data_IF_750059768665
#
_entry.id   IF_750059768665
#
_cell.length_a   1.000
_cell.length_b   1.000
_cell.length_c   1.000
_cell.angle_alpha   90.00
_cell.angle_beta   90.00
_cell.angle_gamma   90.00
#
_symmetry.space_group_name_H-M   'P 1'
#
loop_
_entity.id
_entity.type
_entity.pdbx_description
1 polymer ?
#
# COMPACT_ATOMS: atom_id res chain seq x y z
N UNK A 1 -42.72 13.80 1.59
CA UNK A 1 -41.77 14.09 2.63
C UNK A 1 -40.44 14.10 2.17
N UNK A 2 -39.36 14.07 1.42
CA UNK A 2 -38.32 14.14 0.95
C UNK A 2 -37.51 14.14 1.74
N UNK A 3 -36.98 13.13 2.11
CA UNK A 3 -35.33 13.05 3.27
C UNK A 3 -34.17 13.86 2.17
N UNK A 4 -34.28 15.01 2.15
CA UNK A 4 -32.99 15.37 1.77
C UNK A 4 -32.04 14.93 2.18
N UNK A 5 -31.02 14.64 1.49
CA UNK A 5 -29.78 13.76 1.95
C UNK A 5 -29.10 14.83 2.18
N UNK A 6 -28.77 15.91 3.20
CA UNK A 6 -27.66 16.92 3.78
C UNK A 6 -26.44 16.53 3.18
N UNK A 7 -26.15 16.63 1.68
CA UNK A 7 -24.69 16.38 1.50
C UNK A 7 -23.76 18.00 1.98
N UNK A 8 -24.09 18.62 2.90
CA UNK A 8 -23.67 19.56 3.57
C UNK A 8 -22.79 19.57 4.98
N UNK A 9 -22.70 18.37 5.20
CA UNK A 9 -21.92 18.07 6.23
C UNK A 9 -20.46 17.47 5.90
N UNK A 10 -20.54 17.04 4.69
CA UNK A 10 -19.04 16.61 4.10
C UNK A 10 -18.57 17.58 3.98
N UNK A 11 -18.32 18.51 5.13
CA UNK A 11 -16.88 19.59 4.86
C UNK A 11 -15.88 18.76 4.75
N UNK A 12 -15.30 19.22 3.35
CA UNK A 12 -13.95 18.45 3.21
C UNK A 12 -12.89 19.72 3.82
N UNK A 13 -13.02 19.12 5.49
CA UNK A 13 -12.01 19.85 6.11
C UNK A 13 -10.90 18.84 5.76
N UNK A 14 -10.29 18.58 4.74
CA UNK A 14 -9.02 17.42 4.39
C UNK A 14 -8.33 19.06 4.30
N UNK A 15 -8.42 19.76 5.33
CA UNK A 15 -6.87 20.20 5.97
C UNK A 15 -6.05 18.86 5.51
N UNK A 16 -4.94 19.12 4.76
CA UNK A 16 -4.24 18.11 3.95
C UNK A 16 -3.40 17.48 5.31
N UNK A 17 -3.47 16.82 5.91
CA UNK A 17 -3.12 16.08 7.70
C UNK A 17 -1.75 16.30 7.47
N UNK A 18 -1.43 17.67 7.86
CA UNK A 18 0.05 17.99 8.42
C UNK A 18 1.08 16.99 7.86
N UNK A 19 1.35 16.63 6.72
CA UNK A 19 2.59 15.76 6.36
C UNK A 19 3.74 16.13 7.49
N UNK A 20 4.53 15.19 8.33
CA UNK A 20 5.18 15.24 9.32
C UNK A 20 6.83 15.90 8.58
N UNK A 21 7.28 16.90 8.03
CA UNK A 21 7.76 17.72 7.35
C UNK A 21 9.30 16.97 8.62
N UNK A 22 10.25 15.97 7.87
CA UNK A 22 10.96 15.61 8.94
C UNK A 22 11.80 16.47 8.39
N UNK A 23 12.92 17.22 9.29
CA UNK A 23 14.43 18.26 8.74
C UNK A 23 15.21 17.13 8.92
N UNK A 24 16.15 17.16 7.78
CA UNK A 24 17.35 16.49 7.37
C UNK A 24 17.67 15.55 6.53
N UNK A 25 18.59 14.87 6.49
CA UNK A 25 18.86 13.54 5.42
C UNK A 25 17.87 12.87 5.72
N UNK A 26 17.02 12.09 6.11
CA UNK A 26 16.03 11.59 6.27
C UNK A 26 14.99 12.22 5.41
N UNK A 27 14.26 13.02 5.67
CA UNK A 27 13.42 13.92 4.86
C UNK A 27 13.54 14.18 3.38
N UNK A 28 14.80 13.95 2.96
CA UNK A 28 15.17 14.32 1.82
C UNK A 28 15.29 12.97 1.07
N UNK A 29 15.62 12.05 2.16
CA UNK A 29 15.98 10.25 1.39
C UNK A 29 14.16 9.86 1.48
N UNK A 30 13.28 10.36 2.14
CA UNK A 30 11.75 10.13 2.24
C UNK A 30 11.11 10.51 1.12
N UNK A 31 11.75 11.92 1.03
CA UNK A 31 11.24 12.58 -0.25
C UNK A 31 11.61 11.77 -1.81
N UNK A 32 12.97 11.36 -1.78
CA UNK A 32 13.27 10.81 -2.88
C UNK A 32 12.32 9.37 -3.63
N UNK A 33 12.12 8.59 -2.15
CA UNK A 33 12.05 7.34 -2.20
C UNK A 33 10.06 7.53 -2.28
N UNK A 34 9.30 8.34 -1.97
CA UNK A 34 8.54 8.92 -2.27
C UNK A 34 7.64 9.17 -4.02
N UNK A 35 9.07 9.41 -4.29
CA UNK A 35 8.90 9.95 -5.70
C UNK A 35 8.83 9.00 -6.29
N UNK A 36 9.74 7.78 -6.17
CA UNK A 36 10.41 6.46 -7.00
C UNK A 36 9.20 5.21 -6.70
N UNK A 37 8.52 5.46 -5.49
CA UNK A 37 7.82 5.07 -5.56
C UNK A 37 6.25 4.54 -6.13
N UNK A 38 6.41 6.63 -6.83
CA UNK A 38 5.04 6.82 -7.23
C UNK A 38 5.40 6.81 -8.97
N UNK A 39 6.15 6.60 -9.18
CA UNK A 39 6.74 6.21 -10.94
C UNK A 39 6.49 4.48 -10.91
N UNK A 40 7.06 4.23 -9.80
CA UNK A 40 7.29 2.25 -9.89
C UNK A 40 5.60 1.91 -9.81
N UNK A 41 4.90 2.39 -9.14
CA UNK A 41 3.48 2.37 -9.04
C UNK A 41 2.93 2.09 -10.49
N UNK A 42 3.31 3.93 -11.06
CA UNK A 42 2.56 4.31 -12.62
C UNK A 42 3.28 2.99 -13.70
N UNK A 43 4.66 3.03 -13.27
CA UNK A 43 5.14 1.33 -14.43
C UNK A 43 4.09 0.19 -13.71
N UNK A 44 3.99 -0.35 -12.47
CA UNK A 44 3.72 -1.48 -12.40
C UNK A 44 1.63 -1.28 -12.61
N UNK A 45 1.49 -0.12 -12.77
CA UNK A 45 0.03 -0.36 -13.43
C UNK A 45 0.00 -0.42 -14.65
N UNK A 46 0.91 0.04 -15.33
CA UNK A 46 0.72 -0.13 -16.82
C UNK A 46 1.14 -1.23 -17.27
N UNK A 47 2.54 -1.63 -16.56
CA UNK A 47 2.34 -3.76 -16.44
C UNK A 47 1.34 -4.25 -16.40
N UNK A 48 0.83 -3.96 -15.34
CA UNK A 48 -0.65 -4.92 -15.51
C UNK A 48 -2.10 -4.70 -16.41
N UNK A 49 -1.93 -3.63 -16.72
CA UNK A 49 -2.73 -3.22 -18.33
C UNK A 49 -2.46 -4.17 -19.41
N UNK A 50 -1.00 -3.76 -19.95
CA UNK A 50 -0.38 -4.67 -20.66
C UNK A 50 -0.26 -6.16 -20.97
N UNK A 51 -0.23 -6.70 -19.60
CA UNK A 51 -0.05 -7.70 -19.27
C UNK A 51 -2.06 -8.70 -19.31
N UNK A 52 -3.05 -7.80 -19.11
CA UNK A 52 -4.43 -8.20 -19.31
C UNK A 52 -4.50 -7.86 -21.16
N UNK A 53 -3.74 -6.85 -21.71
CA UNK A 53 -4.48 -6.95 -23.43
C UNK A 53 -3.67 -8.02 -23.81
N UNK A 54 -2.67 -8.29 -23.36
CA UNK A 54 -1.59 -9.47 -24.31
C UNK A 54 -2.90 -10.54 -23.73
N UNK A 55 -3.00 -11.24 -22.32
CA UNK A 55 -3.91 -12.27 -22.15
C UNK A 55 -5.19 -12.04 -22.93
N UNK A 56 -5.83 -10.79 -23.11
CA UNK A 56 -7.06 -11.43 -23.95
C UNK A 56 -6.73 -10.76 -25.65
N UNK A 57 -5.25 -10.97 -26.14
CA UNK A 57 -4.95 -11.15 -27.41
C UNK A 57 -5.21 -12.24 -27.42
N UNK A 58 -4.23 -13.56 -26.58
CA UNK A 58 -3.94 -14.22 -26.55
C UNK A 58 -5.54 -15.13 -26.65
N UNK A 59 -6.36 -14.87 -26.26
CA UNK A 59 -7.81 -15.31 -26.25
C UNK A 59 -8.51 -15.09 -27.68
N UNK A 60 -8.34 -13.60 -28.19
CA UNK A 60 -8.93 -13.75 -29.21
C UNK A 60 -8.17 -14.70 -30.66
N UNK A 61 -6.59 -14.59 -30.64
CA UNK A 61 -6.40 -15.06 -31.37
C UNK A 61 -6.58 -16.50 -31.63
N UNK A 62 -6.33 -17.28 -30.06
CA UNK A 62 -6.87 -18.45 -29.92
C UNK A 62 -8.33 -18.67 -30.34
N UNK A 63 -9.35 -18.76 -30.45
CA UNK A 63 -10.84 -18.46 -30.43
C UNK A 63 -11.09 -17.88 -32.28
N UNK A 64 -10.85 -16.73 -32.72
CA UNK A 64 -11.27 -16.42 -33.88
C UNK A 64 -10.10 -16.77 -34.98
N UNK A 65 -8.73 -16.87 -35.15
CA UNK A 65 -7.57 -17.44 -35.58
C UNK A 65 -6.96 -19.09 -35.74
N UNK A 66 -7.69 -19.22 -34.34
CA UNK A 66 -7.17 -21.15 -34.23
C UNK A 66 -6.09 -21.48 -34.37
N UNK A 67 -5.07 -20.35 -34.26
CA UNK A 67 -3.59 -20.89 -33.85
C UNK A 67 -3.00 -20.59 -32.60
N UNK A 68 -2.94 -21.47 -31.71
CA UNK A 68 -2.18 -21.26 -30.21
C UNK A 68 -0.95 -20.32 -30.58
N UNK A 69 -0.47 -19.44 -30.14
CA UNK A 69 0.24 -18.51 -29.90
C UNK A 69 0.98 -18.71 -28.27
N UNK A 70 2.31 -19.02 -27.94
CA UNK A 70 2.86 -19.60 -27.20
C UNK A 70 3.76 -18.64 -25.95
N UNK A 71 4.04 -17.27 -26.54
CA UNK A 71 4.59 -16.25 -26.03
C UNK A 71 3.97 -15.59 -25.23
N UNK A 72 2.57 -15.59 -24.85
CA UNK A 72 1.91 -14.82 -24.15
C UNK A 72 2.05 -14.82 -23.05
N UNK A 73 1.76 -15.80 -22.63
CA UNK A 73 1.53 -16.78 -20.79
C UNK A 73 2.96 -15.95 -20.38
N UNK A 74 4.11 -16.15 -21.12
CA UNK A 74 5.55 -15.95 -20.50
C UNK A 74 5.36 -14.17 -20.31
N UNK A 75 5.19 -13.70 -21.57
CA UNK A 75 5.11 -12.51 -20.98
C UNK A 75 4.48 -12.05 -19.86
N UNK A 76 2.92 -12.25 -20.05
CA UNK A 76 2.09 -11.60 -19.01
C UNK A 76 3.00 -12.25 -17.58
N UNK A 77 3.24 -13.37 -17.32
CA UNK A 77 3.87 -13.82 -16.10
C UNK A 77 5.21 -12.75 -15.50
N UNK A 78 5.50 -12.10 -16.46
CA UNK A 78 7.26 -11.43 -16.26
C UNK A 78 6.57 -10.29 -15.87
N UNK A 79 5.55 -9.50 -16.97
CA UNK A 79 4.69 -8.71 -16.47
C UNK A 79 4.54 -8.24 -15.12
N UNK A 80 3.52 -9.39 -14.66
CA UNK A 80 2.60 -9.31 -13.55
C UNK A 80 4.19 -9.18 -12.09
N UNK A 81 4.95 -10.43 -12.77
CA UNK A 81 6.03 -10.27 -11.46
C UNK A 81 6.74 -8.91 -11.40
N UNK A 82 6.65 -8.10 -12.64
CA UNK A 82 7.35 -6.62 -12.06
C UNK A 82 6.58 -5.63 -11.29
N UNK A 83 5.64 -5.84 -12.06
CA UNK A 83 4.14 -5.00 -11.93
C UNK A 83 4.08 -5.33 -9.84
N UNK A 84 3.95 -6.77 -9.23
CA UNK A 84 3.90 -6.97 -7.79
C UNK A 84 5.12 -6.62 -7.44
N UNK A 85 6.22 -7.23 -7.93
CA UNK A 85 7.93 -6.81 -6.98
C UNK A 85 8.21 -5.31 -7.00
N UNK A 86 8.27 -4.96 -7.68
CA UNK A 86 8.16 -3.14 -7.75
C UNK A 86 7.28 -2.53 -7.30
N UNK A 87 5.85 -2.61 -7.68
CA UNK A 87 5.24 -2.05 -6.78
C UNK A 87 5.10 -2.16 -5.20
N UNK A 88 5.58 -3.31 -4.80
CA UNK A 88 5.54 -3.93 -3.36
C UNK A 88 5.94 -2.23 -2.02
N UNK A 89 7.34 -1.92 -2.58
CA UNK A 89 7.80 -0.96 -1.92
C UNK A 89 6.81 0.12 -2.07
N UNK A 90 6.39 0.54 -2.77
CA UNK A 90 4.99 1.86 -2.70
C UNK A 90 3.73 1.50 -2.36
N UNK A 91 3.20 0.21 -2.18
CA UNK A 91 2.14 -0.34 -1.24
C UNK A 91 2.70 -0.32 0.36
N UNK A 92 3.73 -0.90 0.53
CA UNK A 92 4.45 -1.04 2.22
C UNK A 92 4.40 0.91 2.39
N UNK A 93 5.11 1.76 1.67
CA UNK A 93 4.67 3.07 2.21
C UNK A 93 3.47 3.73 2.63
N UNK A 94 2.57 3.51 2.10
CA UNK A 94 1.31 3.74 2.08
C UNK A 94 0.56 2.82 4.06
N UNK A 95 1.60 2.13 4.49
CA UNK A 95 1.18 0.75 5.73
C UNK A 95 -0.41 0.64 5.28
N UNK A 96 -0.44 0.47 4.21
CA UNK A 96 -2.02 -0.40 3.68
C UNK A 96 -2.16 -2.29 4.29
N UNK A 97 -1.35 -2.51 5.22
CA UNK A 97 -1.10 -3.54 6.04
C UNK A 97 -2.32 -3.35 7.21
N UNK A 98 -3.16 -3.40 7.05
CA UNK A 98 -4.37 -3.27 8.12
C UNK A 98 -3.80 -3.86 9.33
N UNK A 99 -2.78 -3.71 10.01
CA UNK A 99 -2.20 -3.88 11.33
C UNK A 99 -2.50 -3.97 12.40
N UNK A 100 -3.32 -5.74 12.02
CA UNK A 100 -4.48 -6.32 13.00
C UNK A 100 -5.85 -5.45 13.75
N UNK A 101 -6.20 -4.09 13.12
CA UNK A 101 -6.58 -3.21 13.42
C UNK A 101 -7.68 -3.59 14.83
N UNK A 102 -7.78 -4.49 14.44
CA UNK A 102 -8.52 -5.32 15.68
C UNK A 102 -8.53 -5.62 17.20
N UNK A 103 -6.67 -5.94 17.35
CA UNK A 103 -5.92 -5.83 18.10
C UNK A 103 -5.24 -4.25 18.86
N UNK A 104 -5.61 -3.44 17.69
CA UNK A 104 -5.18 -2.39 18.22
C UNK A 104 -6.25 -1.47 19.32
N UNK A 105 -7.37 -1.85 19.30
CA UNK A 105 -8.03 -1.50 20.21
C UNK A 105 -8.11 -2.01 21.70
N UNK A 106 -7.36 -2.96 21.96
CA UNK A 106 -7.00 -4.03 22.78
C UNK A 106 -5.88 -3.57 24.05
N UNK A 107 -5.05 -2.97 23.35
CA UNK A 107 -3.46 -2.79 23.93
C UNK A 107 -3.42 -1.35 24.04
N UNK A 108 -2.81 -1.33 25.34
CA UNK A 108 -2.10 0.10 25.16
C UNK A 108 -1.58 0.53 24.70
N UNK A 109 -0.96 1.98 24.53
CA UNK A 109 -0.68 2.96 23.18
C UNK A 109 1.29 2.35 23.28
N UNK A 110 1.68 2.17 24.63
CA UNK A 110 3.04 1.74 24.12
C UNK A 110 3.03 0.31 24.07
N UNK A 111 2.61 -0.51 24.45
CA UNK A 111 2.31 -2.47 24.03
C UNK A 111 2.43 -2.29 22.27
N UNK A 112 1.43 -1.25 21.45
CA UNK A 112 0.97 -1.28 20.21
C UNK A 112 2.71 -0.76 19.59
N UNK A 113 3.05 0.09 20.12
CA UNK A 113 4.31 0.59 19.33
C UNK A 113 5.44 -0.51 19.35
N UNK A 114 5.31 -1.44 20.25
CA UNK A 114 6.25 -2.05 20.03
C UNK A 114 6.02 -3.38 19.58
N UNK A 115 4.72 -3.69 19.35
CA UNK A 115 4.10 -4.68 18.44
C UNK A 115 4.34 -4.14 17.32
N UNK A 116 4.03 -2.90 16.53
CA UNK A 116 4.23 -2.48 15.32
C UNK A 116 5.87 -2.45 14.93
N UNK A 117 6.15 -2.09 15.78
CA UNK A 117 8.10 -2.04 15.62
C UNK A 117 8.52 -3.53 15.37
N UNK A 118 8.26 -4.59 15.99
CA UNK A 118 8.63 -6.04 16.18
C UNK A 118 7.89 -6.98 14.68
N UNK A 119 6.86 -6.45 14.26
CA UNK A 119 6.42 -6.90 12.99
C UNK A 119 7.17 -6.13 11.51
N UNK A 120 7.18 -5.13 12.24
CA UNK A 120 8.46 -4.51 10.84
C UNK A 120 9.91 -4.81 11.10
N UNK A 121 10.14 -5.25 11.99
CA UNK A 121 11.51 -6.03 11.75
C UNK A 121 11.63 -7.40 11.45
N UNK A 122 10.35 -7.90 11.73
CA UNK A 122 10.51 -9.65 11.18
C UNK A 122 10.36 -9.57 9.92
N UNK A 123 9.34 -8.60 9.39
CA UNK A 123 8.78 -8.36 8.12
C UNK A 123 10.19 -7.85 7.39
N UNK A 124 11.36 -7.09 7.66
CA UNK A 124 12.19 -6.62 7.08
C UNK A 124 13.56 -7.70 7.13
N UNK A 125 13.61 -8.57 8.02
CA UNK A 125 14.48 -9.89 8.28
C UNK A 125 14.11 -10.54 6.82
N UNK A 126 12.54 -11.54 7.00
CA UNK A 126 12.01 -12.01 6.18
C UNK A 126 12.29 -11.64 4.45
N UNK A 127 11.95 -10.24 4.06
CA UNK A 127 12.21 -9.23 3.44
C UNK A 127 13.80 -9.54 2.33
N UNK A 128 14.64 -9.53 3.28
CA UNK A 128 16.42 -9.71 3.37
C UNK A 128 16.36 -10.59 3.27
N UNK A 129 15.97 -11.56 3.66
CA UNK A 129 16.24 -13.19 3.27
C UNK A 129 15.89 -13.55 2.01
N UNK A 130 14.35 -13.13 1.62
CA UNK A 130 13.98 -13.40 0.35
C UNK A 130 14.61 -12.50 -0.71
N UNK A 131 14.63 -11.38 -0.37
CA UNK A 131 15.70 -10.51 -1.27
C UNK A 131 17.64 -11.06 -2.17
N UNK A 132 17.87 -11.73 -0.85
CA UNK A 132 19.33 -12.55 -1.06
C UNK A 132 19.03 -13.58 -1.86
N UNK A 133 17.88 -14.25 -1.48
CA UNK A 133 17.76 -15.83 -2.68
C UNK A 133 17.37 -15.06 -3.90
N UNK A 134 16.46 -13.80 -4.04
CA UNK A 134 16.17 -13.65 -5.33
C UNK A 134 17.48 -13.39 -6.11
N UNK A 135 18.64 -12.65 -5.13
CA UNK A 135 19.94 -12.38 -6.13
C UNK A 135 20.74 -13.15 -6.19
N UNK A 136 20.83 -14.55 -5.36
CA UNK A 136 21.38 -15.77 -5.74
C UNK A 136 20.42 -16.84 -7.23
N UNK A 137 19.40 -16.84 -7.34
CA UNK A 137 18.64 -17.34 -8.41
C UNK A 137 18.57 -16.07 -9.46
N UNK A 138 18.89 -14.83 -9.74
CA UNK A 138 19.12 -14.40 -10.59
C UNK A 138 20.41 -14.48 -11.44
N UNK A 139 21.47 -14.54 -10.56
CA UNK A 139 22.51 -14.76 -10.46
C UNK A 139 22.99 -16.44 -11.24
N UNK A 140 22.81 -17.41 -10.87
CA UNK A 140 22.48 -18.74 -11.32
C UNK A 140 21.85 -18.73 -12.49
N UNK A 141 20.63 -18.01 -12.68
CA UNK A 141 19.75 -17.89 -14.15
C UNK A 141 20.69 -17.37 -15.02
N UNK A 142 21.68 -16.32 -14.97
CA UNK A 142 22.81 -15.66 -15.76
C UNK A 142 23.70 -16.51 -15.72
N UNK A 143 24.32 -17.10 -15.04
CA UNK A 143 25.57 -18.21 -15.60
C UNK A 143 25.28 -19.48 -15.98
N UNK A 144 23.65 -20.25 -15.74
CA UNK A 144 23.06 -21.44 -16.30
C UNK A 144 22.77 -21.17 -17.66
N UNK A 145 22.19 -19.69 -17.88
CA UNK A 145 21.76 -19.22 -19.26
C UNK A 145 20.15 -19.94 -19.26
N UNK A 146 19.45 -20.09 -17.70
CA UNK A 146 18.37 -20.55 -17.47
C UNK A 146 17.09 -20.23 -18.59
N UNK A 147 16.49 -20.81 -19.52
CA UNK A 147 15.02 -20.22 -19.82
C UNK A 147 14.23 -20.88 -19.54
N UNK A 148 12.68 -20.22 -19.56
CA UNK A 148 11.99 -21.08 -19.51
C UNK A 148 11.12 -22.14 -20.27
N UNK A 149 10.58 -23.25 -19.73
CA UNK A 149 10.48 -24.26 -19.92
C UNK A 149 9.63 -24.47 -21.21
N UNK A 150 9.25 -23.46 -21.80
CA UNK A 150 8.01 -23.24 -22.82
C UNK A 150 8.56 -23.08 -24.23
N UNK A 151 8.27 -23.57 -25.41
CA UNK A 151 8.27 -23.35 -26.83
C UNK A 151 9.08 -21.86 -26.96
N UNK A 152 9.15 -20.95 -26.56
CA UNK A 152 9.02 -19.17 -26.51
C UNK A 152 10.83 -19.46 -25.82
N UNK A 153 10.80 -20.15 -24.64
CA UNK A 153 12.08 -20.07 -24.34
C UNK A 153 12.86 -18.62 -23.44
N UNK A 154 11.66 -17.79 -23.13
CA UNK A 154 12.63 -16.29 -22.99
C UNK A 154 13.25 -16.74 -21.54
N UNK A 155 14.90 -16.08 -21.78
CA UNK A 155 15.10 -15.83 -20.46
C UNK A 155 14.80 -15.60 -18.88
N UNK A 156 15.44 -16.52 -18.09
CA UNK A 156 14.60 -16.23 -16.29
C UNK A 156 15.54 -15.30 -15.63
N UNK A 157 16.40 -14.69 -16.31
CA UNK A 157 17.25 -13.60 -15.46
C UNK A 157 15.99 -12.47 -15.14
N UNK A 158 15.21 -12.24 -16.51
CA UNK A 158 14.55 -11.37 -16.76
C UNK A 158 13.60 -11.16 -14.91
N UNK A 159 12.90 -11.65 -14.99
CA UNK A 159 12.01 -12.01 -14.15
C UNK A 159 12.73 -11.92 -12.42
N UNK A 160 13.55 -12.72 -12.73
CA UNK A 160 14.52 -12.36 -11.46
C UNK A 160 15.06 -11.34 -11.20
N UNK A 161 15.52 -10.61 -11.74
CA UNK A 161 16.28 -9.45 -11.57
C UNK A 161 15.09 -8.24 -11.35
N UNK A 162 13.93 -8.49 -11.71
CA UNK A 162 12.87 -7.86 -11.24
C UNK A 162 12.55 -7.95 -9.91
N UNK A 163 12.28 -9.20 -9.40
CA UNK A 163 12.06 -9.50 -8.28
C UNK A 163 12.99 -9.47 -7.54
N UNK A 164 13.73 -9.50 -7.66
CA UNK A 164 15.55 -9.37 -6.84
C UNK A 164 15.40 -7.82 -6.73
N UNK A 165 15.34 -6.58 -7.61
CA UNK A 165 15.28 -5.28 -7.38
C UNK A 165 13.86 -4.67 -6.32
N UNK A 166 12.55 -5.14 -7.00
CA UNK A 166 11.55 -5.18 -5.83
C UNK A 166 11.88 -5.60 -4.76
N UNK A 167 12.50 -6.47 -4.21
CA UNK A 167 12.61 -6.83 -2.61
C UNK A 167 13.73 -6.05 -2.74
N UNK A 168 14.49 -5.71 -2.64
CA UNK A 168 15.69 -4.68 -2.73
C UNK A 168 14.84 -3.22 -1.52
N UNK A 169 14.20 -2.71 -2.70
CA UNK A 169 13.36 -1.57 -2.53
C UNK A 169 12.52 -2.14 -1.59
N UNK A 170 11.41 -3.01 -1.40
CA UNK A 170 10.96 -2.99 0.25
C UNK A 170 11.43 -3.06 0.95
N UNK A 171 12.95 -3.63 1.04
CA UNK A 171 14.02 -3.82 2.58
C UNK A 171 14.42 -2.21 2.77
N UNK A 172 14.67 -1.54 1.21
CA UNK A 172 15.03 -0.59 1.95
C UNK A 172 13.83 0.47 2.40
N UNK A 173 12.55 0.59 1.89
CA UNK A 173 11.32 1.29 2.80
C UNK A 173 11.52 0.62 4.14
N UNK A 174 11.37 -0.83 4.18
CA UNK A 174 10.99 -0.71 5.67
C UNK A 174 12.19 -0.36 6.46
N UNK A 175 13.52 -0.26 6.28
CA UNK A 175 14.60 0.33 6.61
C UNK A 175 14.34 1.68 6.89
N UNK A 176 13.97 2.53 6.26
CA UNK A 176 13.19 3.83 6.24
C UNK A 176 12.38 3.85 7.62
N UNK A 177 10.99 2.85 7.58
CA UNK A 177 10.36 3.23 8.09
C UNK A 177 10.55 2.62 9.57
N UNK A 178 11.37 1.84 9.65
CA UNK A 178 12.22 1.71 10.97
C UNK A 178 13.02 3.02 11.82
N UNK A 179 13.43 3.01 10.85
CA UNK A 179 14.70 4.42 11.36
C UNK A 179 13.62 5.60 11.50
N UNK A 180 12.30 5.97 10.42
CA UNK A 180 11.62 7.41 11.46
C UNK A 180 11.14 7.01 12.51
N UNK A 181 10.67 5.70 12.76
CA UNK A 181 9.72 5.20 14.53
C UNK A 181 10.41 5.34 15.19
N UNK A 182 12.21 4.68 15.14
CA UNK A 182 13.05 5.49 16.23
C UNK A 182 13.50 6.85 16.20
N UNK A 183 13.75 7.36 15.42
CA UNK A 183 14.27 8.51 15.52
C UNK A 183 13.03 9.74 15.81
N UNK A 184 11.83 9.87 15.63
CA UNK A 184 10.79 10.53 15.33
C UNK A 184 9.37 10.39 16.04
N UNK A 185 9.84 9.07 15.97
CA UNK A 185 8.24 8.48 16.68
C UNK A 185 7.65 7.83 15.79
N UNK A 186 5.94 7.36 16.46
CA UNK A 186 4.93 6.59 16.03
C UNK A 186 4.54 7.50 15.00
N UNK A 187 4.31 8.32 15.36
CA UNK A 187 3.44 9.43 14.29
C UNK A 187 4.29 10.00 12.86
N UNK A 188 5.42 10.71 12.93
CA UNK A 188 6.51 10.41 12.03
C UNK A 188 6.50 8.89 11.07
N UNK A 189 6.73 7.87 11.45
CA UNK A 189 6.84 6.82 10.52
C UNK A 189 5.26 6.54 9.92
N UNK A 190 4.57 7.20 9.88
CA UNK A 190 3.11 6.86 9.38
C UNK A 190 2.43 5.83 10.35
N UNK A 191 2.52 5.55 11.07
CA UNK A 191 1.32 5.08 12.13
C UNK A 191 0.05 5.40 12.38
N UNK A 192 -1.36 5.28 11.33
CA UNK A 192 -2.22 6.06 11.86
C UNK A 192 -3.06 6.13 13.14
N UNK A 193 -3.46 6.89 13.68
CA UNK A 193 -3.68 7.20 14.79
C UNK A 193 -4.58 6.06 14.76
N UNK A 194 -4.77 5.11 16.04
CA UNK A 194 -5.13 4.27 16.29
C UNK A 194 -6.66 4.84 16.97
N UNK A 195 -7.71 4.34 15.74
CA UNK A 195 -9.52 4.97 16.20
C UNK A 195 -9.89 4.36 17.92
N UNK A 196 -9.41 4.87 18.66
CA UNK A 196 -9.36 4.68 20.46
C UNK A 196 -11.22 5.29 20.30
N UNK A 197 -11.66 4.54 20.17
CA UNK A 197 -13.22 4.19 20.77
C UNK A 197 -14.32 3.64 19.83
N UNK A 198 -14.19 2.68 18.91
CA UNK A 198 -15.59 2.36 18.62
C UNK A 198 -17.03 2.53 19.69
N UNK A 199 -16.10 2.07 20.92
CA UNK A 199 -17.14 2.32 22.47
C UNK A 199 -17.63 4.18 22.73
N UNK A 200 -16.63 5.07 22.47
CA UNK A 200 -16.36 6.45 22.53
C UNK A 200 -17.75 7.13 21.64
N UNK A 201 -17.34 6.79 20.10
CA UNK A 201 -18.62 7.02 19.34
C UNK A 201 -20.10 6.38 19.54
N UNK A 202 -20.02 4.95 19.93
CA UNK A 202 -21.62 4.60 20.30
C UNK A 202 -21.57 5.14 21.56
N UNK A 203 -21.15 5.29 22.67
CA UNK A 203 -21.44 6.02 23.61
C UNK A 203 -22.36 7.82 23.68
N UNK A 204 -21.42 8.18 22.80
CA UNK A 204 -22.01 9.57 21.72
C UNK A 204 -23.09 9.61 21.42
N UNK A 205 -23.46 8.66 20.36
CA UNK A 205 -25.04 8.44 20.19
C UNK A 205 -25.77 7.69 21.25
N UNK A 206 -25.05 7.40 22.31
CA UNK A 206 -26.27 6.68 23.32
C UNK A 206 -26.25 7.26 24.52
N UNK A 207 -25.94 8.62 24.20
CA UNK A 207 -26.39 9.52 25.15
C UNK A 207 -27.81 10.11 24.93
N UNK A 208 -28.92 10.13 25.61
CA UNK A 208 -30.01 10.30 25.21
C UNK A 208 -29.96 11.92 25.46
N UNK A 209 -30.26 12.32 24.59
CA UNK A 209 -30.14 14.07 24.34
C UNK A 209 -31.52 14.55 25.59
N UNK A 210 -30.64 14.91 26.55
CA UNK A 210 -30.66 15.45 28.01
C UNK A 210 -31.81 16.66 27.56
N UNK A 211 -32.58 17.07 28.19
CA UNK A 211 -33.37 18.28 27.47
C UNK A 211 -32.71 19.41 28.17
N UNK A 212 -32.02 20.15 27.31
CA UNK A 212 -31.75 21.57 27.41
C UNK A 212 -31.81 22.51 28.35
N UNK A 213 -31.39 22.14 29.18
CA UNK A 213 -31.51 23.32 30.36
C UNK A 213 -31.76 24.73 30.09
N UNK A 214 -31.54 25.60 29.43
CA UNK A 214 -31.87 26.58 28.76
C UNK A 214 -32.82 26.05 27.72
N UNK A 215 -33.94 26.25 27.95
CA UNK A 215 -35.47 26.87 27.53
C UNK A 215 -34.86 28.03 26.93
N UNK A 216 -34.84 28.81 25.59
CA UNK A 216 -35.12 29.53 25.24
C UNK A 216 -35.67 29.19 24.21
N UNK A 217 -37.36 29.64 24.01
CA UNK A 217 -38.41 29.65 23.45
C UNK A 217 -38.19 30.20 21.98
N UNK A 218 -38.14 29.42 20.99
CA UNK A 218 -39.27 29.87 20.12
C UNK A 218 -39.47 31.43 19.57
N UNK A 219 -38.72 32.01 18.68
CA UNK A 219 -39.91 32.59 17.85
C UNK A 219 -39.79 32.68 15.56
N UNK A 220 -40.65 31.80 15.81
CA UNK A 220 -40.88 31.98 14.35
C UNK A 220 -42.02 32.86 14.03
N UNK A 221 -41.98 34.11 12.98
CA UNK A 221 -42.33 35.17 12.70
C UNK A 221 -41.89 35.58 11.42
N UNK A 222 -41.96 35.28 10.02
CA UNK A 222 -43.34 35.30 9.40
C UNK A 222 -43.07 37.07 8.49
N UNK A 223 -43.87 36.81 7.42
CA UNK A 223 -43.97 37.44 6.83
C UNK A 223 -43.57 39.46 6.67
N UNK A 224 -42.60 40.11 5.84
CA UNK A 224 -43.00 40.84 4.58
C UNK A 224 -41.76 40.73 3.53
#
# INVERSE_FOLDING_TARGET
MSHGFDAATASPDTRAADEPQLPGLLGTLDRAMRLLNRVILGIGGLCLVAACLVLTHSVVVRYLLKEPTEWQDEMAVFLIIGATFLSAAGVQAKRGHVAIEALTGLLPPAANRVRLLLADVISLTFCLFFAWKSWSLDHEAWTDGQISQSTWGPPLWIPYTLMAAGMSLLCLQFALQIAEALAYGPRAAGWAKPKIGLGADLNRNLAPEGPDPMGQTVSAKGKR
#
